data_IF_302177229334
#
_entry.id   IF_302177229334
#
_cell.length_a   1.000
_cell.length_b   1.000
_cell.length_c   1.000
_cell.angle_alpha   90.00
_cell.angle_beta   90.00
_cell.angle_gamma   90.00
#
_symmetry.space_group_name_H-M   'P 1'
#
loop_
_entity.id
_entity.type
_entity.pdbx_description
1 polymer ?
#
# COMPACT_ATOMS: atom_id res chain seq x y z
N UNK A 1 -13.66 9.56 18.83
CA UNK A 1 -13.95 9.95 17.74
C UNK A 1 -12.82 9.79 16.91
N UNK A 2 -12.74 9.73 15.79
CA UNK A 2 -11.29 9.44 15.33
C UNK A 2 -11.35 11.36 14.29
N UNK A 3 -10.35 11.93 14.75
CA UNK A 3 -9.68 13.63 14.75
C UNK A 3 -10.34 13.43 12.95
N UNK A 4 -9.69 12.80 12.30
CA UNK A 4 -9.71 12.77 10.32
C UNK A 4 -10.72 12.15 10.05
N UNK A 5 -11.13 12.39 9.05
CA UNK A 5 -11.79 11.72 8.09
C UNK A 5 -10.76 11.21 7.00
N UNK A 6 -10.81 10.16 7.64
CA UNK A 6 -9.25 9.38 6.83
C UNK A 6 -9.60 8.43 5.15
N UNK A 7 -11.15 9.33 5.02
CA UNK A 7 -11.96 8.67 3.85
C UNK A 7 -11.44 9.46 2.79
N UNK A 8 -11.05 11.03 2.93
CA UNK A 8 -10.78 11.36 2.10
C UNK A 8 -9.17 12.07 2.35
N UNK A 9 -8.64 12.83 1.11
CA UNK A 9 -7.37 13.37 1.10
C UNK A 9 -6.78 14.56 1.87
N UNK A 10 -7.98 15.73 2.50
CA UNK A 10 -7.82 16.02 3.27
C UNK A 10 -7.33 15.51 4.75
N UNK A 11 -8.52 14.51 5.04
CA UNK A 11 -7.86 14.13 6.57
C UNK A 11 -6.94 13.20 6.38
N UNK A 12 -6.59 12.87 5.53
CA UNK A 12 -5.57 11.88 5.33
C UNK A 12 -3.89 12.97 5.57
N UNK A 13 -4.07 13.92 4.54
CA UNK A 13 -3.09 15.20 5.12
C UNK A 13 -2.89 15.70 6.22
N UNK A 14 -4.08 15.94 6.90
CA UNK A 14 -4.67 16.53 8.28
C UNK A 14 -3.50 15.58 9.11
N UNK A 15 -3.90 13.95 9.20
CA UNK A 15 -3.31 13.02 9.49
C UNK A 15 -1.62 12.86 9.49
N UNK A 16 -0.88 13.01 8.18
CA UNK A 16 -0.01 12.95 7.89
C UNK A 16 0.84 13.74 8.73
N UNK A 17 0.19 15.18 8.81
CA UNK A 17 0.59 16.57 9.28
C UNK A 17 0.56 16.47 10.87
N UNK A 18 -0.07 15.52 11.73
CA UNK A 18 -0.27 15.74 13.00
C UNK A 18 1.25 14.92 13.63
N UNK A 19 1.13 15.29 14.85
CA UNK A 19 2.34 14.40 15.70
C UNK A 19 2.13 12.65 16.36
N UNK A 20 1.02 12.29 15.50
CA UNK A 20 0.99 10.54 15.41
C UNK A 20 1.73 10.45 14.68
N UNK A 21 2.02 10.40 13.40
CA UNK A 21 3.01 9.80 12.31
C UNK A 21 4.42 10.31 12.24
N UNK A 22 4.94 11.29 11.97
CA UNK A 22 6.48 11.52 11.89
C UNK A 22 6.55 13.01 11.47
N UNK A 23 6.24 14.39 12.42
CA UNK A 23 6.76 15.07 12.56
C UNK A 23 8.08 16.10 11.91
N UNK A 24 8.29 15.07 11.63
CA UNK A 24 9.77 15.11 10.55
C UNK A 24 9.82 15.05 9.16
N UNK A 25 8.91 14.58 8.50
CA UNK A 25 8.49 14.56 7.08
C UNK A 25 6.91 15.06 7.09
N UNK A 26 7.10 16.65 6.51
CA UNK A 26 6.27 17.27 5.90
C UNK A 26 5.90 16.39 4.70
N UNK A 27 4.14 16.88 4.57
CA UNK A 27 3.85 16.00 3.42
C UNK A 27 3.46 17.70 2.42
N UNK A 28 3.58 17.65 1.20
CA UNK A 28 2.96 18.39 0.72
C UNK A 28 1.80 18.82 -0.18
N UNK A 29 1.41 17.42 -0.75
CA UNK A 29 0.14 17.06 -1.63
C UNK A 29 -0.28 15.51 -1.00
N UNK A 30 -1.44 15.62 -1.08
CA UNK A 30 -2.11 14.39 -1.03
C UNK A 30 -3.12 13.58 -2.28
N UNK A 31 -2.97 12.32 -3.13
CA UNK A 31 -3.62 12.03 -4.05
C UNK A 31 -4.30 10.95 -3.95
N UNK A 32 -5.53 10.47 -3.70
CA UNK A 32 -6.17 9.19 -4.05
C UNK A 32 -6.13 8.67 -5.17
N UNK A 33 -5.48 7.69 -4.82
CA UNK A 33 -5.20 6.35 -6.16
C UNK A 33 -6.90 5.41 -6.54
N UNK A 34 -7.00 5.34 -7.96
CA UNK A 34 -8.16 4.84 -8.81
C UNK A 34 -8.28 3.62 -7.97
N UNK A 35 -7.05 2.89 -7.94
CA UNK A 35 -7.24 1.34 -7.41
C UNK A 35 -7.17 0.83 -5.93
N UNK A 36 -7.94 0.02 -6.07
CA UNK A 36 -8.19 -0.69 -4.54
C UNK A 36 -10.05 -0.11 -4.25
N UNK A 37 -10.74 -1.81 -4.21
CA UNK A 37 -11.87 -1.92 -3.93
C UNK A 37 -12.47 -1.29 -2.75
N UNK A 38 -11.46 -1.83 -1.82
CA UNK A 38 -11.61 -2.79 -0.39
C UNK A 38 -10.93 -1.39 0.31
N UNK A 39 -10.34 -0.54 0.07
CA UNK A 39 -9.40 0.21 0.94
C UNK A 39 -9.32 1.35 0.24
N UNK A 40 -9.09 2.21 1.09
CA UNK A 40 -8.59 3.32 0.43
C UNK A 40 -7.01 3.85 0.25
N UNK A 41 -6.56 3.93 -0.52
CA UNK A 41 -5.21 4.52 -0.89
C UNK A 41 -5.21 5.23 -1.61
N UNK A 42 -3.65 6.44 -1.15
CA UNK A 42 -3.59 7.43 -1.35
C UNK A 42 -1.95 7.45 -1.77
N UNK A 43 -1.51 8.42 -2.31
CA UNK A 43 0.20 9.13 -2.41
C UNK A 43 0.27 10.02 -1.84
N UNK A 44 1.15 10.25 -0.99
CA UNK A 44 1.32 11.70 -0.92
C UNK A 44 3.00 11.90 -1.05
N UNK A 45 3.22 13.02 -1.49
CA UNK A 45 4.37 13.82 -2.32
C UNK A 45 4.72 14.32 -0.76
N UNK A 46 6.22 14.19 -0.71
CA UNK A 46 7.12 14.65 0.47
C UNK A 46 7.41 16.20 0.51
N UNK A 47 7.75 17.05 0.82
CA UNK A 47 7.89 18.35 0.69
C UNK A 47 9.24 18.77 0.14
N UNK A 48 10.14 18.25 1.15
CA UNK A 48 11.30 18.34 0.75
C UNK A 48 12.08 17.74 -0.62
N UNK A 49 11.16 17.18 -0.99
CA UNK A 49 11.63 16.19 -2.52
C UNK A 49 10.38 15.68 -3.03
N UNK A 50 9.99 16.76 -4.00
CA UNK A 50 8.68 16.24 -4.98
C UNK A 50 9.00 15.13 -5.56
N UNK A 51 9.77 14.66 -5.96
CA UNK A 51 10.02 12.82 -6.12
C UNK A 51 9.78 12.00 -5.57
N UNK A 52 9.77 12.03 -3.93
CA UNK A 52 9.70 11.28 -2.87
C UNK A 52 8.20 11.49 -2.49
N UNK A 53 7.80 10.29 -2.93
CA UNK A 53 6.49 10.01 -1.82
C UNK A 53 6.41 8.53 -1.26
N UNK A 54 5.46 8.40 -0.61
CA UNK A 54 4.83 7.49 0.35
C UNK A 54 3.94 7.09 -0.16
N UNK A 55 3.62 5.57 0.13
CA UNK A 55 1.82 5.19 -0.16
C UNK A 55 1.34 5.02 1.32
N UNK A 56 -0.15 5.70 0.93
CA UNK A 56 -0.57 5.38 2.66
C UNK A 56 -1.84 4.88 1.90
N UNK A 57 -2.25 3.51 3.05
CA UNK A 57 -3.46 2.72 2.87
C UNK A 57 -4.23 2.78 4.36
N UNK A 58 -5.34 3.09 4.19
CA UNK A 58 -6.49 2.77 5.24
C UNK A 58 -7.50 2.19 4.94
N UNK A 59 -8.16 1.83 5.93
CA UNK A 59 -9.60 0.55 5.86
C UNK A 59 -10.11 1.25 7.25
N UNK A 60 -11.65 1.58 6.09
CA UNK A 60 -12.82 1.58 6.92
C UNK A 60 -13.56 0.26 7.30
N UNK A 61 -14.69 0.51 8.03
CA UNK A 61 -15.29 -0.71 8.11
C UNK A 61 -16.21 -1.31 7.02
N UNK A 62 -15.93 -0.51 6.13
CA UNK A 62 -17.15 -0.98 4.21
C UNK A 62 -15.82 -0.95 3.67
N UNK A 63 -16.30 -1.71 2.84
CA UNK A 63 -15.00 -1.04 1.19
C UNK A 63 -15.14 0.18 0.39
N UNK A 64 -14.07 0.57 0.22
CA UNK A 64 -14.45 1.77 -0.40
C UNK A 64 -14.79 2.31 -1.23
N UNK A 65 -15.30 1.57 -2.60
CA UNK A 65 -16.68 1.41 -3.58
C UNK A 65 -17.70 1.47 -3.43
N UNK A 66 -17.45 0.61 -2.27
CA UNK A 66 -19.28 -0.13 -2.14
C UNK A 66 -19.51 -0.09 -0.72
N UNK A 67 -19.93 1.39 0.09
CA UNK A 67 -20.29 1.61 1.41
C UNK A 67 -21.26 0.30 2.10
N UNK A 68 -21.95 -0.26 1.46
CA UNK A 68 -22.90 -0.79 1.97
C UNK A 68 -22.28 -2.78 1.98
N UNK A 69 -21.35 -2.98 1.53
CA UNK A 69 -20.30 -3.80 1.74
C UNK A 69 -19.86 -4.04 2.85
N UNK A 70 -20.05 -4.84 4.34
CA UNK A 70 -19.06 -4.31 5.39
C UNK A 70 -17.82 -5.12 5.47
N UNK A 71 -16.85 -4.78 5.81
CA UNK A 71 -15.40 -5.22 5.99
C UNK A 71 -15.14 -4.59 6.72
N UNK A 72 -14.00 -5.74 7.94
CA UNK A 72 -13.52 -5.87 8.77
C UNK A 72 -12.42 -4.51 8.83
N UNK A 73 -12.18 -3.52 9.41
CA UNK A 73 -11.42 -2.69 9.63
C UNK A 73 -9.55 -3.47 9.70
N UNK A 74 -9.65 -4.70 11.15
CA UNK A 74 -8.49 -5.76 11.03
C UNK A 74 -7.97 -6.41 9.96
N UNK A 75 -8.34 -6.04 8.66
CA UNK A 75 -7.92 -6.44 7.49
C UNK A 75 -6.59 -5.88 6.95
N UNK A 76 -6.39 -4.44 7.48
CA UNK A 76 -4.99 -3.56 7.83
C UNK A 76 -4.24 -4.54 8.71
N UNK A 77 -4.72 -4.88 9.81
CA UNK A 77 -3.40 -5.56 10.67
C UNK A 77 -2.85 -6.76 9.88
N UNK A 78 -3.83 -7.71 9.28
CA UNK A 78 -3.30 -8.53 8.47
C UNK A 78 -2.51 -8.32 7.32
N UNK A 79 -2.33 -7.06 6.55
CA UNK A 79 -1.74 -6.93 5.61
C UNK A 79 -0.41 -6.12 6.16
N UNK A 80 -0.16 -5.57 7.68
CA UNK A 80 0.63 -5.41 7.98
C UNK A 80 1.64 -6.38 8.38
N UNK A 81 1.02 -7.57 9.18
CA UNK A 81 1.52 -8.74 9.56
C UNK A 81 2.22 -9.37 8.18
N UNK A 82 1.46 -9.33 6.97
CA UNK A 82 1.89 -10.08 5.85
C UNK A 82 2.80 -9.07 5.16
N UNK A 83 2.89 -8.22 5.00
CA UNK A 83 4.18 -7.45 4.67
C UNK A 83 5.20 -7.20 5.25
N UNK A 84 5.24 -7.26 6.76
CA UNK A 84 6.46 -7.70 7.64
C UNK A 84 6.95 -8.77 7.42
N UNK A 85 6.33 -9.78 7.20
CA UNK A 85 6.58 -10.73 7.33
C UNK A 85 7.37 -11.71 5.86
N UNK A 86 6.83 -10.82 4.74
CA UNK A 86 7.35 -11.29 3.42
C UNK A 86 8.45 -9.76 3.52
N UNK A 87 8.84 -8.71 3.62
CA UNK A 87 9.95 -7.91 4.37
C UNK A 87 11.13 -8.95 4.90
N UNK A 88 11.21 -9.86 6.00
CA UNK A 88 11.97 -10.37 6.69
C UNK A 88 13.11 -11.07 5.77
N UNK A 89 14.20 -11.29 6.42
CA UNK A 89 15.50 -12.35 5.74
C UNK A 89 15.34 -13.36 5.66
N UNK A 90 13.76 -13.66 6.42
CA UNK A 90 13.81 -15.38 6.51
C UNK A 90 13.01 -15.71 5.13
N UNK A 91 12.58 -14.51 4.46
CA UNK A 91 11.80 -14.65 3.20
C UNK A 91 12.89 -14.50 1.77
N UNK A 92 13.19 -15.68 1.36
CA UNK A 92 14.58 -15.65 0.37
C UNK A 92 13.58 -15.46 -1.11
N UNK A 93 13.14 -14.36 -1.75
CA UNK A 93 12.99 -14.06 -3.16
C UNK A 93 14.33 -13.47 -3.94
N UNK A 94 14.18 -14.14 -4.95
CA UNK A 94 14.94 -13.89 -6.24
C UNK A 94 15.40 -12.28 -6.30
N UNK A 95 16.67 -12.43 -6.54
CA UNK A 95 17.27 -10.88 -6.39
C UNK A 95 17.03 -9.66 -6.25
N UNK A 96 15.81 -9.88 -7.45
CA UNK A 96 15.29 -8.82 -8.38
C UNK A 96 13.50 -8.22 -7.85
N UNK A 97 13.54 -9.46 -6.63
CA UNK A 97 12.27 -9.31 -6.16
C UNK A 97 12.22 -8.67 -5.00
N UNK A 98 11.23 -7.60 -4.82
CA UNK A 98 10.94 -7.40 -3.23
C UNK A 98 9.62 -7.22 -3.11
N UNK A 99 9.00 -7.21 -1.98
CA UNK A 99 7.89 -6.22 -1.22
C UNK A 99 8.43 -4.59 -1.23
N UNK A 100 7.46 -3.65 -1.61
CA UNK A 100 7.98 -2.49 -0.95
C UNK A 100 8.03 -2.24 0.15
N UNK A 101 8.73 -1.37 0.92
CA UNK A 101 8.73 -1.50 2.31
C UNK A 101 8.08 -1.11 2.98
N UNK A 102 7.92 -1.45 4.09
CA UNK A 102 6.93 -0.82 5.37
C UNK A 102 7.72 0.26 5.94
N UNK A 103 7.05 1.38 6.37
CA UNK A 103 7.62 2.43 6.55
C UNK A 103 6.77 2.75 8.21
N UNK A 104 5.63 2.34 7.91
CA UNK A 104 4.69 3.07 9.81
C UNK A 104 3.49 2.15 9.90
N UNK A 105 2.99 2.06 10.99
CA UNK A 105 1.58 1.24 10.72
C UNK A 105 1.02 1.74 12.38
N UNK A 106 0.11 2.56 12.03
CA UNK A 106 -0.79 2.37 13.13
C UNK A 106 -2.20 1.98 12.87
N UNK A 107 -1.84 0.92 14.05
CA UNK A 107 -3.20 0.20 14.30
C UNK A 107 -4.67 0.46 14.98
N UNK A 108 -4.30 2.18 15.70
CA UNK A 108 -5.56 2.26 16.27
C UNK A 108 -6.45 2.92 15.16
N UNK A 109 -5.83 3.77 13.92
CA UNK A 109 -6.52 4.68 13.11
C UNK A 109 -6.53 3.51 11.30
N UNK A 110 -5.79 2.30 11.11
CA UNK A 110 -5.83 1.34 10.62
C UNK A 110 -5.47 2.17 9.51
N UNK A 111 -4.31 2.55 9.82
CA UNK A 111 -3.47 3.33 8.53
C UNK A 111 -2.08 2.60 8.24
N UNK A 112 -1.79 2.20 7.07
CA UNK A 112 -0.38 1.53 6.82
C UNK A 112 0.33 2.67 5.59
N UNK A 113 1.66 2.81 6.09
CA UNK A 113 2.21 3.70 5.34
C UNK A 113 3.69 2.81 4.94
N UNK A 114 3.44 2.81 3.60
CA UNK A 114 4.53 2.06 3.05
C UNK A 114 5.00 2.82 1.35
N UNK A 115 6.57 2.39 1.20
CA UNK A 115 7.21 2.97 0.17
C UNK A 115 6.45 3.09 -1.10
N UNK A 116 6.67 4.13 -1.76
CA UNK A 116 5.98 4.47 -3.27
C UNK A 116 6.92 3.90 -4.41
N UNK A 117 6.82 2.75 -5.33
CA UNK A 117 7.46 1.95 -6.18
C UNK A 117 7.30 2.41 -7.64
N UNK A 118 6.60 4.01 -7.24
CA UNK A 118 5.95 4.66 -8.82
C UNK A 118 5.26 4.42 -9.49
N UNK A 119 5.14 5.14 -10.60
CA UNK A 119 4.10 4.79 -11.72
C UNK A 119 3.69 3.54 -12.22
N UNK A 120 4.03 2.45 -11.58
CA UNK A 120 4.18 1.28 -12.55
C UNK A 120 2.89 0.63 -12.94
N UNK A 121 2.04 0.42 -14.02
CA UNK A 121 1.15 -0.34 -14.48
C UNK A 121 0.48 -1.74 -13.30
N UNK A 122 -0.88 -1.99 -12.67
CA UNK A 122 -0.83 -3.17 -12.06
C UNK A 122 -0.66 -4.18 -12.90
N UNK A 123 -0.58 -5.91 -12.47
CA UNK A 123 -0.56 -6.75 -13.52
C UNK A 123 -1.52 -6.75 -14.28
N UNK A 124 -2.37 -6.86 -14.01
CA UNK A 124 -3.50 -6.73 -15.10
C UNK A 124 -3.46 -5.23 -16.09
N UNK A 125 -3.10 -4.21 -15.89
CA UNK A 125 -2.77 -3.26 -16.72
C UNK A 125 -1.80 -3.65 -17.29
N UNK A 126 -0.74 -4.33 -16.97
CA UNK A 126 0.26 -5.05 -17.97
C UNK A 126 -0.23 -5.95 -18.67
N UNK A 127 -1.11 -6.69 -18.58
CA UNK A 127 -1.36 -8.13 -19.10
C UNK A 127 -2.29 -7.78 -20.72
N UNK A 128 -3.03 -6.39 -20.01
CA UNK A 128 -4.08 -5.51 -20.92
C UNK A 128 -2.89 -5.15 -21.89
N UNK A 129 -2.12 -3.95 -21.78
CA UNK A 129 -0.94 -3.56 -22.73
C UNK A 129 -0.43 -4.18 -23.53
N UNK A 130 -0.23 -5.52 -23.34
CA UNK A 130 0.06 -6.74 -24.10
C UNK A 130 2.02 -7.17 -24.02
N UNK A 131 2.15 -8.40 -23.86
CA UNK A 131 3.29 -9.01 -23.22
C UNK A 131 4.47 -8.79 -24.32
N UNK A 132 6.01 -8.69 -23.94
CA UNK A 132 6.83 -8.83 -24.63
C UNK A 132 7.37 -9.91 -24.01
N UNK A 133 7.70 -11.37 -25.32
CA UNK A 133 8.06 -12.64 -24.27
C UNK A 133 9.02 -12.51 -23.45
N UNK A 134 9.54 -11.63 -22.75
CA UNK A 134 10.72 -11.70 -21.92
C UNK A 134 9.66 -11.79 -20.41
N UNK A 135 8.79 -10.97 -20.18
CA UNK A 135 8.33 -11.03 -19.31
C UNK A 135 7.08 -11.36 -18.56
N UNK A 136 6.85 -12.35 -19.70
CA UNK A 136 6.18 -13.48 -19.32
C UNK A 136 6.67 -14.41 -18.01
N UNK A 137 8.27 -14.66 -19.02
CA UNK A 137 8.87 -15.91 -17.74
C UNK A 137 9.13 -15.36 -16.31
N UNK A 138 9.12 -13.63 -16.00
CA UNK A 138 9.12 -12.93 -15.02
C UNK A 138 8.42 -13.58 -13.75
N UNK A 139 7.38 -12.72 -14.43
CA UNK A 139 5.35 -13.52 -13.80
C UNK A 139 5.15 -14.50 -13.57
N UNK A 140 5.56 -15.56 -14.18
CA UNK A 140 5.43 -17.05 -14.04
C UNK A 140 6.18 -17.46 -12.78
N UNK A 141 7.39 -17.23 -12.44
CA UNK A 141 8.38 -17.63 -11.85
C UNK A 141 7.45 -16.59 -10.49
N UNK A 142 7.22 -15.58 -10.35
CA UNK A 142 7.11 -14.57 -8.85
C UNK A 142 5.71 -15.33 -8.51
N UNK A 143 4.55 -15.28 -9.03
CA UNK A 143 3.51 -15.84 -8.61
C UNK A 143 4.00 -17.48 -8.26
N UNK A 144 4.93 -18.01 -8.82
CA UNK A 144 4.52 -19.85 -8.20
C UNK A 144 5.45 -20.03 -7.06
N UNK A 145 6.59 -18.58 -6.88
CA UNK A 145 7.08 -18.68 -5.29
C UNK A 145 6.45 -18.32 -4.55
N UNK A 146 5.57 -17.06 -4.86
CA UNK A 146 4.35 -16.94 -3.56
C UNK A 146 3.59 -17.87 -3.25
N UNK A 147 2.83 -18.92 -3.91
CA UNK A 147 2.16 -20.12 -3.59
C UNK A 147 2.83 -21.65 -3.01
N UNK A 148 4.10 -21.30 -3.02
CA UNK A 148 4.55 -22.64 -2.62
C UNK A 148 4.96 -22.15 -0.95
N UNK A 149 5.49 -21.06 -0.62
CA UNK A 149 5.52 -20.53 1.07
C UNK A 149 4.43 -20.59 1.27
N UNK A 150 3.44 -20.08 0.95
CA UNK A 150 2.25 -20.69 1.88
C UNK A 150 1.42 -21.88 1.76
N UNK A 151 2.23 -22.82 1.47
CA UNK A 151 1.26 -24.15 1.66
C UNK A 151 2.37 -24.91 2.53
N UNK A 152 3.75 -24.65 2.58
CA UNK A 152 4.15 -25.41 3.58
C UNK A 152 4.46 -25.48 5.15
#
# INVERSE_FOLDING_TARGET
MAQYDLATEDGILAWLQSSEYDESKSVATVERLPEGAAGFVYRATLQDDARASVIVKHAEAYAARVRHWKLDPSRMDVEYEALSYLSSPTMQFDKNIRTPKLLYYDQKDNILVMEDVGDLPSLTGWLQRGVSHQAERTLALHSATFLREFTA
#
